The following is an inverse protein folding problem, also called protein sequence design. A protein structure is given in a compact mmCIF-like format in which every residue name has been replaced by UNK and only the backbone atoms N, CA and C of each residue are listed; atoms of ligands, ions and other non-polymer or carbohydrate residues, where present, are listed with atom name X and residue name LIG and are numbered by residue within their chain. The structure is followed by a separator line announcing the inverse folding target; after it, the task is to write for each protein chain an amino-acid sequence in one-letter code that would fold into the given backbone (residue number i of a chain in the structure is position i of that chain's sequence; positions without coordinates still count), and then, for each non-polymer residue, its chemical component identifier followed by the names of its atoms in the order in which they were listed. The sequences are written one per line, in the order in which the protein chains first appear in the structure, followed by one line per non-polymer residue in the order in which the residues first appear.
data_IF_747969784789
#
_entry.id   IF_747969784789
#
_cell.length_a   1.000
_cell.length_b   1.000
_cell.length_c   1.000
_cell.angle_alpha   90.00
_cell.angle_beta   90.00
_cell.angle_gamma   90.00
#
_symmetry.space_group_name_H-M   'P 1'
#
loop_
_entity.id
_entity.type
_entity.pdbx_description
1 polymer ?
#
# COMPACT_ATOMS: atom_id res chain seq x y z
N UNK A 1 1.41 0.73 20.42
CA UNK A 1 2.34 0.64 19.48
C UNK A 1 2.51 1.49 18.32
N UNK A 2 3.64 1.27 17.49
CA UNK A 2 3.82 2.30 16.21
C UNK A 2 3.29 1.88 15.10
N UNK A 3 2.18 3.03 14.47
CA UNK A 3 1.76 2.55 13.30
C UNK A 3 2.89 2.31 12.29
N UNK A 4 2.36 1.61 11.11
CA UNK A 4 3.24 1.36 9.72
C UNK A 4 1.97 1.21 8.58
N UNK A 5 2.77 1.46 7.45
CA UNK A 5 2.08 1.63 6.17
C UNK A 5 3.41 0.66 4.96
N UNK A 6 2.98 -0.57 4.96
CA UNK A 6 3.24 -1.34 4.24
C UNK A 6 2.72 -1.29 2.41
N UNK A 7 4.35 -1.58 2.05
CA UNK A 7 3.98 -1.41 0.40
C UNK A 7 4.73 -2.30 -0.09
N UNK A 8 4.51 -2.42 -1.77
CA UNK A 8 5.36 -3.01 -2.58
C UNK A 8 5.53 -2.20 -3.70
N UNK A 9 6.93 -2.35 -4.85
CA UNK A 9 6.72 -1.73 -5.86
C UNK A 9 6.62 -2.50 -7.13
N UNK A 10 6.16 -3.65 -6.92
CA UNK A 10 5.64 -4.75 -7.68
C UNK A 10 4.46 -4.73 -8.58
N UNK A 11 3.75 -4.35 -7.93
CA UNK A 11 2.27 -3.69 -8.45
C UNK A 11 2.51 -3.07 -10.10
N UNK A 12 1.58 -3.51 -11.10
CA UNK A 12 1.35 -3.24 -11.93
C UNK A 12 0.04 -2.62 -12.00
N UNK A 13 -0.29 -1.90 -12.73
CA UNK A 13 -1.52 -0.99 -12.95
C UNK A 13 -1.86 -0.64 -14.74
N UNK A 14 -3.00 -0.98 -15.03
CA UNK A 14 -3.58 -0.85 -16.27
C UNK A 14 -4.78 0.04 -16.05
N UNK A 15 -4.54 1.15 -17.01
CA UNK A 15 -5.51 2.21 -17.09
C UNK A 15 -6.80 1.70 -17.53
N UNK A 16 -8.31 2.45 -16.59
CA UNK A 16 -9.19 2.21 -17.24
C UNK A 16 -9.26 2.18 -18.66
N UNK A 17 -9.98 1.12 -19.71
CA UNK A 17 -10.26 1.23 -20.90
C UNK A 17 -8.80 1.27 -21.73
N UNK A 18 -7.93 0.75 -21.30
CA UNK A 18 -6.40 0.16 -21.95
C UNK A 18 -6.90 -1.10 -22.88
N UNK A 19 -6.56 -1.21 -23.94
CA UNK A 19 -6.54 -2.69 -24.10
C UNK A 19 -4.81 -3.07 -24.16
N UNK A 20 -4.27 -2.35 -23.80
CA UNK A 20 -2.71 -2.82 -23.44
C UNK A 20 -2.01 -4.30 -22.74
N UNK A 21 -1.46 -5.31 -23.37
CA UNK A 21 -0.91 -6.97 -22.85
C UNK A 21 0.01 -5.76 -21.98
N UNK A 22 0.67 -4.67 -22.13
CA UNK A 22 1.79 -4.09 -21.25
C UNK A 22 0.80 -2.86 -20.49
N UNK A 23 1.62 -3.00 -18.84
CA UNK A 23 1.47 -2.27 -18.07
C UNK A 23 1.16 -0.61 -18.33
N UNK A 24 0.71 0.02 -18.14
CA UNK A 24 0.60 0.99 -18.60
C UNK A 24 2.02 1.77 -17.59
N UNK A 25 1.93 1.93 -16.45
CA UNK A 25 3.08 2.36 -15.64
C UNK A 25 3.25 1.28 -14.19
N UNK A 26 4.86 1.46 -13.95
CA UNK A 26 5.40 0.73 -12.81
C UNK A 26 4.74 1.58 -11.47
N UNK A 27 3.77 0.94 -10.66
CA UNK A 27 3.01 1.67 -9.72
C UNK A 27 3.84 1.08 -7.80
N UNK A 28 3.46 1.68 -7.06
CA UNK A 28 3.54 1.74 -5.45
C UNK A 28 2.52 1.07 -5.00
N UNK A 29 2.08 0.11 -5.10
CA UNK A 29 0.64 -0.46 -4.19
C UNK A 29 0.89 -0.22 -2.58
N UNK A 30 -0.23 0.35 -2.12
CA UNK A 30 -0.13 -0.07 -0.57
C UNK A 30 -0.69 -1.42 -0.57
N UNK A 31 -0.40 -1.97 0.30
CA UNK A 31 -0.61 -3.55 0.78
C UNK A 31 -1.36 -3.34 1.81
N UNK A 32 -1.49 -2.37 3.26
CA UNK A 32 -2.22 -2.52 4.03
C UNK A 32 -1.17 -1.59 5.24
N UNK A 33 -1.99 -1.55 6.25
CA UNK A 33 -1.71 -0.51 7.73
C UNK A 33 -1.36 -1.69 8.89
N UNK A 34 -0.74 -1.29 9.71
CA UNK A 34 -0.33 -2.61 10.73
C UNK A 34 0.31 -1.84 12.07
N UNK A 35 0.18 -2.26 13.27
CA UNK A 35 1.06 -1.60 14.16
C UNK A 35 1.99 -2.41 14.87
N UNK A 36 3.45 -2.52 15.51
CA UNK A 36 3.87 -2.91 16.76
C UNK A 36 4.79 -2.22 17.22
N UNK A 37 5.74 -2.88 18.32
CA UNK A 37 6.54 -2.21 18.73
C UNK A 37 8.29 -1.74 17.91
N UNK A 38 8.36 -2.73 16.86
CA UNK A 38 9.12 -2.66 15.92
C UNK A 38 8.56 -3.03 14.21
N UNK A 39 9.11 -2.73 13.40
CA UNK A 39 8.77 -3.24 11.98
C UNK A 39 8.46 -4.94 11.69
N UNK A 40 9.10 -5.37 12.31
CA UNK A 40 8.95 -7.41 12.21
C UNK A 40 8.13 -7.27 12.98
N UNK A 41 7.46 -7.06 14.20
CA UNK A 41 5.91 -7.24 14.99
C UNK A 41 4.85 -6.82 13.92
N UNK A 42 5.33 -5.42 13.55
CA UNK A 42 4.30 -4.99 12.48
C UNK A 42 3.70 -5.89 11.20
N UNK A 43 5.21 -6.32 10.96
CA UNK A 43 4.86 -7.28 9.55
C UNK A 43 4.05 -8.73 9.67
N UNK A 44 4.02 -9.21 11.26
CA UNK A 44 3.95 -10.55 11.57
C UNK A 44 2.59 -10.41 11.88
N UNK A 45 1.82 -8.88 12.30
CA UNK A 45 0.76 -8.53 12.65
C UNK A 45 -0.20 -8.17 11.64
N UNK A 46 0.59 -7.44 10.36
CA UNK A 46 0.01 -7.32 9.12
C UNK A 46 -0.78 -8.60 8.47
N UNK A 47 0.61 -9.71 8.66
CA UNK A 47 0.17 -10.93 7.98
C UNK A 47 -0.94 -12.41 8.57
N UNK A 48 -1.01 -12.13 10.04
CA UNK A 48 -1.99 -12.56 10.85
C UNK A 48 -3.38 -11.89 10.90
N UNK A 49 -3.47 -10.92 10.46
CA UNK A 49 -5.00 -10.20 9.83
C UNK A 49 -5.52 -10.46 8.47
N UNK A 50 -4.05 -10.67 7.67
CA UNK A 50 -4.56 -10.68 5.67
C UNK A 50 -3.41 -11.62 5.89
N UNK A 51 -4.07 -12.84 6.24
CA UNK A 51 -3.53 -13.93 5.47
C UNK A 51 -3.51 -14.49 4.08
N UNK A 52 -4.53 -13.93 3.21
CA UNK A 52 -4.29 -14.10 1.73
C UNK A 52 -3.08 -13.47 1.43
N UNK A 53 -2.29 -12.32 2.11
CA UNK A 53 -1.22 -11.85 1.33
C UNK A 53 0.02 -13.03 1.08
N UNK A 54 -0.18 -14.32 1.88
CA UNK A 54 0.68 -15.35 1.82
C UNK A 54 0.40 -16.48 0.45
N UNK A 55 -0.57 -15.70 0.03
CA UNK A 55 -0.95 -16.35 -1.38
C UNK A 55 -0.88 -15.29 -2.71
N UNK A 56 -0.14 -14.36 -2.54
CA UNK A 56 0.22 -13.26 -3.53
C UNK A 56 1.17 -13.82 -4.23
N UNK A 57 1.59 -13.15 -5.61
CA UNK A 57 3.12 -13.36 -5.83
C UNK A 57 4.35 -12.40 -6.04
N UNK A 58 3.70 -11.41 -5.04
CA UNK A 58 4.63 -10.91 -4.28
C UNK A 58 6.43 -10.73 -3.55
N UNK A 59 7.39 -10.84 -4.20
CA UNK A 59 8.89 -10.90 -3.61
C UNK A 59 8.91 -10.53 -2.35
N UNK A 60 8.67 -9.03 -2.78
CA UNK A 60 8.87 -8.19 -1.79
C UNK A 60 8.21 -7.02 -1.18
N UNK A 61 8.15 -6.70 0.11
CA UNK A 61 7.36 -5.68 0.80
C UNK A 61 8.34 -5.11 1.65
N UNK A 62 8.04 -3.85 1.87
CA UNK A 62 8.83 -2.37 2.29
C UNK A 62 7.92 -1.92 3.34
N UNK A 63 8.25 -1.32 4.52
CA UNK A 63 7.25 -0.19 5.13
C UNK A 63 8.01 0.68 5.44
N UNK A 64 6.96 1.69 5.57
CA UNK A 64 7.73 3.04 6.31
C UNK A 64 6.63 3.05 8.03
N UNK A 65 7.34 3.74 9.27
CA UNK A 65 6.89 4.13 10.42
C UNK A 65 6.04 5.36 9.98
N UNK A 66 5.18 5.53 10.91
CA UNK A 66 3.96 6.34 10.42
C UNK A 66 4.38 7.47 11.77
N UNK A 67 4.33 8.82 11.98
CA UNK A 67 4.15 9.40 12.98
C UNK A 67 3.46 9.55 13.83
N UNK A 68 2.23 9.37 13.05
CA UNK A 68 0.83 8.90 13.89
C UNK A 68 -0.22 8.59 12.85
N UNK A 69 -1.79 8.18 13.19
CA UNK A 69 -2.31 7.62 11.97
C UNK A 69 -3.16 9.53 12.16
N UNK A 70 -2.71 10.73 11.77
CA UNK A 70 -3.52 11.59 11.76
C UNK A 70 -3.91 11.54 9.84
N UNK A 71 -4.67 11.38 9.06
CA UNK A 71 -5.00 11.36 7.73
C UNK A 71 -5.61 12.55 7.22
N UNK A 72 -4.87 13.16 6.49
CA UNK A 72 -5.81 14.38 5.61
C UNK A 72 -5.83 14.38 4.70
N UNK A 73 -7.02 14.81 4.25
CA UNK A 73 -7.49 14.11 2.68
C UNK A 73 -7.71 15.45 1.85
N UNK A 74 -7.30 15.33 0.61
CA UNK A 74 -7.15 16.22 -0.30
C UNK A 74 -7.77 16.37 -1.24
N UNK A 75 -8.47 17.35 -2.22
CA UNK A 75 -9.72 16.59 -3.27
C UNK A 75 -9.27 17.85 -4.26
N UNK A 76 -8.88 17.29 -5.32
CA UNK A 76 -8.43 17.77 -6.75
C UNK A 76 -9.68 18.45 -7.69
N UNK A 77 -11.05 17.72 -7.10
CA UNK A 77 -11.87 18.51 -8.19
C UNK A 77 -12.27 19.59 -7.52
N UNK A 78 -12.18 20.23 -6.39
CA UNK A 78 -12.32 21.33 -5.64
C UNK A 78 -11.22 22.16 -5.74
N UNK A 79 -10.07 21.77 -5.37
CA UNK A 79 -8.86 22.93 -6.09
C UNK A 79 -8.86 23.47 -7.33
N UNK A 80 -9.70 22.87 -8.77
CA UNK A 80 -9.88 23.16 -9.83
C UNK A 80 -11.00 24.03 -10.39
N UNK A 81 -12.25 23.91 -9.35
CA UNK A 81 -13.37 24.24 -9.49
C UNK A 81 -14.49 23.57 -10.45
N UNK A 82 -14.03 22.18 -10.50
CA UNK A 82 -15.19 21.32 -10.54
C UNK A 82 -16.14 20.61 -9.62
#
# INVERSE_FOLDING_TARGET
MKPYIFLTSEGYTFQPDSDSVEPDIDNCQVIGFSEGENAEEAFRNLLQENEYLLETKFDEIYCYQLANKKRTDFSLKKEIGQ
#
